data_IF_368384693549
#
_entry.id   IF_368384693549
#
_cell.length_a   1.000
_cell.length_b   1.000
_cell.length_c   1.000
_cell.angle_alpha   90.00
_cell.angle_beta   90.00
_cell.angle_gamma   90.00
#
_symmetry.space_group_name_H-M   'P 1'
#
loop_
_entity.id
_entity.type
_entity.pdbx_description
1 polymer ?
#
# COMPACT_ATOMS: atom_id res chain seq x y z
N UNK A 1 26.23 21.71 8.12
CA UNK A 1 25.82 23.03 8.60
C UNK A 1 24.78 22.39 9.78
N UNK A 2 24.70 22.86 11.00
CA UNK A 2 23.43 22.92 11.95
C UNK A 2 22.73 24.52 12.10
N UNK A 3 21.58 23.86 11.86
CA UNK A 3 20.70 25.02 11.57
C UNK A 3 20.47 25.28 13.29
N UNK A 4 21.57 26.21 13.79
CA UNK A 4 21.20 26.70 15.32
C UNK A 4 20.13 27.53 15.78
N UNK A 5 18.82 28.10 14.55
CA UNK A 5 18.33 29.20 15.06
C UNK A 5 16.76 28.84 14.58
N UNK A 6 17.27 26.92 14.32
CA UNK A 6 15.21 26.65 14.19
C UNK A 6 14.43 26.83 15.61
N UNK A 7 13.46 27.47 15.72
CA UNK A 7 12.52 26.81 16.93
C UNK A 7 12.16 25.53 17.04
N UNK A 8 11.97 25.23 18.45
CA UNK A 8 11.85 23.62 18.37
C UNK A 8 9.78 23.00 18.47
N UNK A 9 9.55 21.96 17.63
CA UNK A 9 8.10 22.23 17.64
C UNK A 9 7.97 22.49 16.68
N UNK A 10 8.48 22.71 15.47
CA UNK A 10 7.76 23.71 14.52
C UNK A 10 8.02 23.60 13.06
N UNK A 11 7.60 23.36 11.83
CA UNK A 11 7.09 23.37 10.66
C UNK A 11 7.91 24.55 10.59
N UNK A 12 8.76 23.80 9.36
CA UNK A 12 9.47 24.82 8.09
C UNK A 12 9.28 24.36 6.88
N UNK A 13 8.93 25.00 6.51
CA UNK A 13 9.15 24.81 4.52
C UNK A 13 10.35 25.15 3.64
N UNK A 14 10.69 24.43 3.79
CA UNK A 14 12.57 24.82 3.34
C UNK A 14 12.31 24.19 1.32
N UNK A 15 12.61 25.82 0.83
CA UNK A 15 12.63 25.68 -0.67
C UNK A 15 13.87 25.40 -1.25
N UNK A 16 14.46 25.01 -2.08
CA UNK A 16 15.50 24.33 -2.89
C UNK A 16 15.27 24.73 -4.26
N UNK A 17 16.11 26.01 -4.11
CA UNK A 17 16.17 26.35 -6.37
C UNK A 17 17.27 25.63 -6.84
N UNK A 18 16.99 25.27 -7.95
CA UNK A 18 17.56 24.74 -8.55
C UNK A 18 17.79 25.61 -9.98
N UNK A 19 19.41 25.87 -10.61
CA UNK A 19 19.19 26.44 -11.89
C UNK A 19 19.59 25.24 -12.56
N UNK A 20 18.65 24.52 -13.49
CA UNK A 20 19.17 24.00 -14.53
C UNK A 20 19.08 24.81 -15.99
N UNK A 21 19.84 24.76 -16.33
CA UNK A 21 20.70 25.79 -17.98
C UNK A 21 19.42 26.85 -18.36
N UNK A 22 18.44 26.44 -18.44
CA UNK A 22 17.35 27.43 -18.64
C UNK A 22 16.14 27.50 -18.25
N UNK A 23 15.85 27.05 -16.75
CA UNK A 23 14.64 26.51 -15.92
C UNK A 23 15.20 26.57 -14.64
N UNK A 24 15.06 27.85 -13.72
CA UNK A 24 14.49 27.88 -12.49
C UNK A 24 13.36 26.68 -11.72
N UNK A 25 13.77 25.50 -11.35
CA UNK A 25 13.01 24.41 -10.52
C UNK A 25 13.10 24.64 -8.78
N UNK A 26 11.71 25.00 -8.36
CA UNK A 26 12.05 25.20 -6.97
C UNK A 26 11.15 23.63 -6.21
N UNK A 27 12.37 23.35 -5.42
CA UNK A 27 11.55 21.90 -4.76
C UNK A 27 11.50 22.59 -3.22
N UNK A 28 10.12 22.01 -2.99
CA UNK A 28 10.10 22.63 -1.21
C UNK A 28 9.23 20.87 -0.76
N UNK A 29 10.41 21.00 0.52
CA UNK A 29 10.21 19.91 1.96
C UNK A 29 9.70 20.55 2.82
N UNK A 30 8.88 20.25 3.61
CA UNK A 30 8.50 20.15 4.47
C UNK A 30 9.24 19.42 5.86
N UNK A 31 9.46 20.32 7.15
CA UNK A 31 10.59 19.82 7.87
C UNK A 31 10.16 20.25 9.33
N UNK A 32 10.17 18.91 10.24
CA UNK A 32 9.86 19.49 11.77
C UNK A 32 10.67 19.15 12.32
N UNK A 33 11.23 19.99 13.56
CA UNK A 33 12.09 20.22 14.66
C UNK A 33 11.77 19.79 15.86
N UNK A 34 12.14 18.90 16.64
CA UNK A 34 11.51 17.68 18.10
C UNK A 34 11.99 19.21 18.70
N UNK A 35 11.07 18.77 19.80
CA UNK A 35 10.98 19.75 20.94
C UNK A 35 10.71 18.89 22.78
N UNK A 36 11.30 19.50 23.73
CA UNK A 36 10.68 18.50 24.84
C UNK A 36 9.36 19.80 25.32
N UNK A 37 8.19 18.98 25.40
CA UNK A 37 6.38 20.20 25.79
C UNK A 37 6.40 19.77 26.95
N UNK A 38 6.51 21.03 27.36
CA UNK A 38 5.91 21.26 28.74
C UNK A 38 4.85 22.51 28.82
N UNK A 39 3.50 21.81 29.96
CA UNK A 39 2.53 22.79 30.05
C UNK A 39 1.92 23.61 31.37
N UNK A 40 2.36 24.99 31.09
CA UNK A 40 2.03 25.66 32.48
C UNK A 40 0.32 26.36 32.35
N UNK A 41 -0.36 26.28 33.61
CA UNK A 41 -1.37 27.06 33.82
C UNK A 41 -1.14 27.91 35.24
N UNK A 42 -1.40 29.09 35.06
CA UNK A 42 -1.36 30.17 35.96
C UNK A 42 -2.45 31.56 36.25
N UNK A 43 -2.49 32.09 37.29
CA UNK A 43 -3.90 32.80 37.19
C UNK A 43 -3.02 34.76 37.46
N UNK A 44 -3.44 35.60 36.41
CA UNK A 44 -2.99 36.59 36.62
C UNK A 44 -3.78 37.48 37.80
N UNK A 45 -3.97 37.87 38.86
CA UNK A 45 -4.69 38.48 39.62
C UNK A 45 -4.86 39.98 39.56
N UNK A 46 -4.17 40.72 38.51
CA UNK A 46 -4.20 42.34 38.55
C UNK A 46 -4.74 42.35 37.23
N UNK A 47 -5.02 41.78 36.39
CA UNK A 47 -5.57 41.65 35.07
C UNK A 47 -7.11 41.30 35.20
N UNK A 48 -8.09 42.02 34.43
CA UNK A 48 -9.18 41.43 34.42
C UNK A 48 -9.69 40.59 32.74
N UNK A 49 -10.36 40.10 32.74
CA UNK A 49 -10.49 39.30 31.50
C UNK A 49 -11.32 40.51 30.72
N UNK A 50 -10.80 40.33 29.42
CA UNK A 50 -11.59 41.26 28.31
C UNK A 50 -12.02 40.29 27.25
N UNK A 51 -13.15 40.28 26.88
CA UNK A 51 -13.79 39.82 25.29
C UNK A 51 -13.31 39.03 24.13
N UNK A 52 -11.96 40.41 23.83
CA UNK A 52 -10.80 39.97 23.00
C UNK A 52 -9.98 39.01 23.11
N UNK A 53 -9.85 38.06 24.45
CA UNK A 53 -9.08 37.43 24.49
C UNK A 53 -9.54 35.58 24.39
N UNK A 54 -10.72 35.68 23.99
CA UNK A 54 -11.55 34.41 23.87
C UNK A 54 -10.64 33.97 22.23
N UNK A 55 -10.43 34.80 21.20
CA UNK A 55 -9.75 34.91 20.14
C UNK A 55 -8.18 35.18 20.21
N UNK A 56 -7.44 33.94 19.93
CA UNK A 56 -5.98 34.19 19.70
C UNK A 56 -5.34 34.64 18.32
N UNK A 57 -6.17 35.41 18.03
CA UNK A 57 -5.67 35.96 16.50
C UNK A 57 -6.30 37.94 16.86
N UNK A 58 -7.04 38.05 17.85
CA UNK A 58 -7.22 39.20 18.25
C UNK A 58 -5.97 39.85 18.53
N UNK A 59 -5.94 41.44 18.60
CA UNK A 59 -4.73 42.51 19.09
C UNK A 59 -4.65 42.52 20.76
N UNK A 60 -6.09 42.06 21.48
CA UNK A 60 -6.05 42.00 22.80
C UNK A 60 -5.22 40.76 23.77
N UNK A 61 -5.09 39.91 22.71
CA UNK A 61 -4.76 38.40 23.37
C UNK A 61 -3.25 38.32 22.70
N UNK A 62 -2.93 38.78 21.41
CA UNK A 62 -1.45 38.88 21.14
C UNK A 62 -0.49 39.99 21.92
N UNK A 63 -1.55 41.31 22.18
CA UNK A 63 -0.35 42.09 23.12
C UNK A 63 -0.66 41.70 24.38
N UNK A 64 -1.24 40.62 25.32
CA UNK A 64 -1.18 40.40 26.15
C UNK A 64 0.08 38.77 26.39
N UNK A 65 -0.28 38.28 25.51
CA UNK A 65 0.40 37.13 25.09
C UNK A 65 2.42 37.76 24.30
N UNK A 66 2.38 38.79 23.92
CA UNK A 66 3.81 39.25 23.75
C UNK A 66 4.41 39.92 25.12
N UNK A 67 3.30 40.89 25.97
CA UNK A 67 4.03 41.47 27.10
C UNK A 67 4.28 40.26 27.70
N UNK A 68 3.45 38.92 28.35
CA UNK A 68 3.81 38.06 28.87
C UNK A 68 4.64 36.91 29.18
N UNK A 69 5.31 36.90 27.53
CA UNK A 69 6.50 36.41 26.75
C UNK A 69 7.91 37.68 27.41
N UNK A 70 7.60 38.71 27.15
CA UNK A 70 8.65 39.21 27.51
C UNK A 70 8.89 39.74 28.80
N UNK A 71 8.13 39.27 30.10
CA UNK A 71 7.98 39.78 31.35
C UNK A 71 8.59 38.68 31.92
N UNK A 72 8.15 37.16 31.39
CA UNK A 72 8.64 36.11 31.18
C UNK A 72 10.39 35.74 31.26
N UNK A 73 10.52 36.15 30.11
CA UNK A 73 11.29 36.18 29.60
C UNK A 73 12.88 37.18 30.49
N UNK A 74 12.63 37.75 30.52
CA UNK A 74 13.08 39.21 31.78
C UNK A 74 13.58 39.03 33.16
N UNK A 75 12.74 37.62 33.76
CA UNK A 75 12.83 37.16 34.77
C UNK A 75 13.43 35.68 34.88
N UNK A 76 13.68 35.07 34.04
CA UNK A 76 14.28 33.64 34.44
C UNK A 76 16.04 33.80 34.66
N UNK A 77 16.68 33.20 34.90
CA UNK A 77 18.45 32.93 34.83
C UNK A 77 18.62 33.24 33.56
N UNK A 78 20.18 33.64 33.71
CA UNK A 78 20.85 33.96 31.85
C UNK A 78 21.01 32.84 31.40
N UNK A 79 20.95 30.99 32.13
CA UNK A 79 20.77 30.39 31.62
C UNK A 79 19.83 29.71 30.36
N UNK A 80 18.70 30.58 31.31
CA UNK A 80 17.66 30.11 30.09
C UNK A 80 17.18 31.60 29.23
N UNK A 81 17.19 32.89 29.62
CA UNK A 81 17.26 33.46 28.70
C UNK A 81 18.11 33.25 27.28
N UNK A 82 19.59 32.85 27.49
CA UNK A 82 20.02 32.15 26.50
C UNK A 82 19.84 31.43 25.68
N UNK A 83 18.30 30.45 26.29
CA UNK A 83 18.13 29.13 25.53
C UNK A 83 16.93 30.03 24.71
N UNK A 84 16.54 31.24 25.41
CA UNK A 84 15.42 31.87 24.13
C UNK A 84 16.06 33.06 23.37
N UNK A 85 17.06 33.44 23.74
CA UNK A 85 18.02 34.18 22.72
C UNK A 85 18.45 33.12 21.44
N UNK A 86 18.83 32.07 21.92
CA UNK A 86 19.22 31.19 20.40
C UNK A 86 18.48 30.66 19.94
N UNK A 87 16.73 30.89 20.39
CA UNK A 87 15.79 30.08 19.79
C UNK A 87 15.85 28.59 19.97
N UNK A 88 16.25 28.48 21.22
CA UNK A 88 16.01 26.77 21.67
C UNK A 88 15.08 26.51 22.60
N UNK A 89 14.30 27.67 22.95
CA UNK A 89 13.14 27.79 23.86
C UNK A 89 12.01 28.42 23.99
N UNK A 90 10.85 28.38 23.75
CA UNK A 90 9.80 29.59 23.30
C UNK A 90 9.02 29.33 24.37
N UNK A 91 8.13 30.38 24.56
CA UNK A 91 6.36 29.67 25.50
C UNK A 91 5.38 30.65 24.70
N UNK A 92 4.54 29.85 24.48
CA UNK A 92 3.47 30.20 23.80
C UNK A 92 1.95 29.75 24.54
N UNK A 93 1.02 31.04 24.21
CA UNK A 93 0.16 30.92 24.85
C UNK A 93 -1.20 30.63 24.17
N UNK A 94 -1.92 29.61 24.11
CA UNK A 94 -3.08 29.04 23.54
C UNK A 94 -4.46 28.78 24.30
N UNK A 95 -4.34 29.24 25.53
CA UNK A 95 -5.70 30.35 26.64
C UNK A 95 -5.71 30.93 27.17
N UNK A 96 -6.37 31.78 27.34
CA UNK A 96 -6.92 32.75 28.36
C UNK A 96 -8.50 32.51 28.72
N UNK A 97 -8.80 32.42 30.18
CA UNK A 97 -10.00 32.31 30.58
C UNK A 97 -10.29 33.36 31.46
N UNK A 98 -11.80 33.22 31.85
CA UNK A 98 -12.22 34.14 32.65
C UNK A 98 -12.10 33.54 34.41
N UNK A 99 -12.08 34.76 35.61
CA UNK A 99 -12.05 33.96 36.64
C UNK A 99 -10.50 34.85 37.19
N UNK A 100 -10.77 36.17 36.94
CA UNK A 100 -8.59 36.75 37.23
C UNK A 100 -8.18 36.05 35.44
N UNK A 101 -7.38 36.55 34.79
CA UNK A 101 -6.87 35.78 33.70
C UNK A 101 -6.14 34.41 33.78
N UNK A 102 -6.83 33.45 33.74
CA UNK A 102 -6.01 32.24 33.54
C UNK A 102 -5.21 31.61 32.51
N UNK A 103 -3.98 31.83 32.85
CA UNK A 103 -3.38 31.72 31.18
C UNK A 103 -2.70 30.45 31.61
N UNK A 104 -3.28 29.55 30.17
CA UNK A 104 -2.82 28.44 30.03
C UNK A 104 -1.38 28.60 28.28
N UNK A 105 -0.53 27.95 28.92
CA UNK A 105 0.80 28.43 27.93
C UNK A 105 1.66 27.18 27.84
N UNK A 106 2.43 26.75 26.70
CA UNK A 106 3.28 25.75 26.49
C UNK A 106 4.76 26.35 26.25
N UNK A 107 5.69 25.77 27.52
CA UNK A 107 7.41 26.06 27.69
C UNK A 107 7.34 24.90 26.21
N UNK A 108 8.16 24.99 25.18
CA UNK A 108 8.60 24.31 23.91
C UNK A 108 10.20 24.06 24.06
N UNK A 109 10.71 23.64 24.62
CA UNK A 109 12.51 23.63 24.13
C UNK A 109 12.95 22.07 23.53
N UNK A 110 14.01 22.51 22.61
CA UNK A 110 15.10 21.79 22.11
C UNK A 110 15.40 20.51 22.98
N UNK A 111 15.33 19.31 22.15
CA UNK A 111 15.12 17.98 22.75
C UNK A 111 16.98 17.64 23.22
N UNK A 112 17.81 18.35 22.46
CA UNK A 112 19.16 18.36 22.94
C UNK A 112 19.44 18.83 24.22
N UNK A 113 18.43 19.86 25.22
CA UNK A 113 18.79 20.47 26.57
C UNK A 113 19.03 19.41 27.33
N UNK A 114 19.58 19.10 28.13
CA UNK A 114 19.30 18.35 29.18
C UNK A 114 19.03 18.91 30.64
N UNK A 115 17.53 19.62 30.43
CA UNK A 115 17.05 20.19 31.78
C UNK A 115 15.85 19.49 32.17
N UNK A 116 15.51 19.33 33.29
CA UNK A 116 14.43 18.59 33.77
C UNK A 116 13.43 19.04 33.72
N UNK A 117 11.92 18.62 34.69
CA UNK A 117 10.79 19.48 34.76
C UNK A 117 10.97 19.48 36.01
N UNK A 118 11.08 19.47 36.53
CA UNK A 118 11.39 20.05 38.05
C UNK A 118 12.76 21.51 38.14
N UNK A 119 13.44 21.07 37.37
CA UNK A 119 14.81 22.90 37.14
C UNK A 119 13.38 23.91 36.11
N UNK A 120 12.44 23.45 35.13
CA UNK A 120 11.83 24.15 34.37
C UNK A 120 10.77 24.42 35.33
N UNK A 121 10.09 23.99 36.37
CA UNK A 121 8.73 24.68 37.00
C UNK A 121 9.31 25.20 37.98
N UNK A 122 10.52 25.35 38.97
CA UNK A 122 11.12 26.16 39.85
C UNK A 122 11.12 27.16 38.63
N UNK A 123 11.96 27.16 37.88
CA UNK A 123 12.19 28.45 37.17
C UNK A 123 11.47 29.72 36.64
N UNK A 124 10.35 28.74 36.69
CA UNK A 124 9.25 29.61 35.73
C UNK A 124 8.23 29.74 36.70
N UNK A 125 7.94 29.12 37.69
CA UNK A 125 7.06 29.69 38.98
C UNK A 125 8.31 30.62 39.68
N UNK A 126 9.41 30.38 39.78
CA UNK A 126 10.04 31.60 40.75
C UNK A 126 9.88 33.12 39.98
N UNK A 127 10.46 32.70 38.65
CA UNK A 127 10.22 34.16 37.75
C UNK A 127 8.73 34.94 37.39
N UNK A 128 7.57 33.88 37.44
CA UNK A 128 6.42 34.60 37.99
C UNK A 128 6.02 35.33 39.01
N UNK A 129 6.83 34.81 39.98
CA UNK A 129 6.36 35.53 41.24
C UNK A 129 7.37 36.40 41.64
N UNK A 130 8.51 36.83 41.23
CA UNK A 130 9.24 38.02 41.08
C UNK A 130 8.25 38.90 40.23
N UNK A 131 7.57 38.39 39.02
CA UNK A 131 6.52 39.53 38.42
C UNK A 131 5.91 40.60 39.22
N UNK A 132 6.57 41.93 38.88
CA UNK A 132 5.80 43.24 39.11
C UNK A 132 4.99 43.47 38.53
N UNK A 133 4.90 43.01 37.49
CA UNK A 133 3.92 43.44 36.10
C UNK A 133 2.52 42.68 36.02
N UNK A 134 3.10 41.40 36.23
CA UNK A 134 2.33 40.26 36.16
C UNK A 134 1.93 40.12 37.60
N UNK A 135 0.95 39.68 38.94
CA UNK A 135 0.38 39.87 40.17
C UNK A 135 0.11 38.24 39.84
N UNK A 136 1.32 37.25 39.76
CA UNK A 136 0.48 35.81 39.90
C UNK A 136 0.26 35.49 40.93
N UNK A 137 -0.92 34.09 41.26
CA UNK A 137 -1.26 33.26 41.86
C UNK A 137 -0.07 32.36 41.87
N UNK A 138 0.84 32.27 42.68
CA UNK A 138 1.78 31.30 42.34
C UNK A 138 1.70 30.19 42.96
N UNK A 139 0.90 29.78 44.15
CA UNK A 139 0.21 28.19 44.50
C UNK A 139 -0.23 27.47 43.99
N UNK A 140 -1.09 28.16 43.25
CA UNK A 140 -1.92 27.81 42.23
C UNK A 140 -1.20 27.95 40.26
N UNK A 141 -0.32 28.11 40.71
CA UNK A 141 0.74 27.93 39.70
C UNK A 141 1.11 26.43 39.46
N UNK A 142 0.97 25.58 37.79
CA UNK A 142 1.21 24.31 37.59
C UNK A 142 2.49 24.55 36.56
N UNK A 143 2.59 23.63 36.53
CA UNK A 143 3.67 23.26 34.92
C UNK A 143 4.21 21.81 35.15
N UNK A 144 3.39 21.35 33.81
CA UNK A 144 3.61 19.20 34.15
C UNK A 144 4.46 19.20 32.27
N UNK A 145 4.41 17.64 32.68
CA UNK A 145 5.09 17.26 31.17
C UNK A 145 3.49 17.35 30.41
N UNK A 146 3.37 17.43 29.16
CA UNK A 146 2.69 17.42 28.15
C UNK A 146 3.01 16.40 27.21
N UNK A 147 2.16 15.58 26.63
CA UNK A 147 1.91 14.80 25.34
C UNK A 147 1.94 15.28 24.75
N UNK A 148 2.65 15.31 23.72
CA UNK A 148 2.73 15.78 22.01
C UNK A 148 2.37 15.75 21.35
N UNK A 149 1.86 14.08 21.62
CA UNK A 149 1.13 13.70 20.07
C UNK A 149 -0.49 14.14 20.27
N UNK A 150 -1.04 14.80 21.85
CA UNK A 150 -2.33 15.00 22.13
C UNK A 150 -2.62 16.75 21.34
N UNK A 151 -1.21 17.55 21.56
CA UNK A 151 -1.07 18.61 20.48
C UNK A 151 -1.30 19.45 19.32
N UNK A 152 -0.82 18.53 18.14
CA UNK A 152 -0.80 18.71 16.91
C UNK A 152 1.17 19.06 16.73
N UNK A 153 1.93 19.21 18.32
CA UNK A 153 2.98 19.44 18.12
C UNK A 153 3.69 18.41 17.58
N UNK A 154 3.27 16.89 17.74
CA UNK A 154 4.31 15.97 17.35
C UNK A 154 5.15 15.89 15.96
N UNK A 155 4.27 16.73 14.78
CA UNK A 155 4.60 16.32 13.27
C UNK A 155 4.90 14.99 12.86
N UNK A 156 4.34 14.25 13.67
CA UNK A 156 4.17 12.58 12.59
C UNK A 156 3.00 12.78 11.30
N UNK A 157 3.14 11.23 10.52
CA UNK A 157 2.38 11.69 9.65
C UNK A 157 0.99 11.38 9.89
N UNK A 158 0.07 11.52 9.21
CA UNK A 158 -1.55 11.07 9.50
C UNK A 158 -1.38 9.87 9.31
N UNK A 159 -0.47 9.14 8.62
CA UNK A 159 -0.31 7.77 8.76
C UNK A 159 0.81 6.95 9.61
N UNK A 160 1.16 7.55 10.64
CA UNK A 160 2.08 6.92 11.86
C UNK A 160 1.10 7.09 13.67
N UNK A 161 1.81 5.92 13.75
CA UNK A 161 1.62 6.04 15.20
C UNK A 161 2.37 7.03 16.06
N UNK A 162 1.55 7.71 16.99
CA UNK A 162 2.56 8.75 17.70
C UNK A 162 2.48 8.35 19.16
N UNK A 163 4.01 7.78 19.98
CA UNK A 163 4.03 7.61 21.14
C UNK A 163 4.50 8.58 22.43
N UNK A 164 3.97 8.73 23.09
CA UNK A 164 4.42 9.54 24.24
C UNK A 164 5.47 9.34 24.93
N UNK A 165 6.78 9.47 25.11
CA UNK A 165 7.94 9.76 25.98
C UNK A 165 8.33 10.45 26.73
N UNK A 166 7.65 10.80 27.98
CA UNK A 166 7.85 11.82 28.74
C UNK A 166 7.46 13.35 28.28
N UNK A 167 8.19 14.39 28.08
CA UNK A 167 8.36 15.58 27.22
C UNK A 167 8.32 15.40 25.92
N UNK A 168 9.14 14.22 25.61
CA UNK A 168 9.31 14.04 23.79
C UNK A 168 7.91 13.17 23.25
N UNK A 169 8.15 12.81 22.18
CA UNK A 169 7.29 11.76 21.36
C UNK A 169 8.17 10.64 20.17
N UNK A 170 8.18 10.21 19.91
CA UNK A 170 8.62 9.18 18.90
C UNK A 170 7.87 8.74 17.85
N UNK A 171 7.63 9.02 16.41
CA UNK A 171 6.80 8.43 15.51
C UNK A 171 6.94 6.87 14.28
N UNK A 172 5.81 6.27 14.62
CA UNK A 172 6.67 5.26 13.53
C UNK A 172 5.49 4.87 12.96
N UNK A 173 5.64 4.61 11.22
CA UNK A 173 4.43 4.13 10.12
C UNK A 173 4.10 3.25 10.50
N UNK A 174 2.29 3.72 10.50
CA UNK A 174 1.31 2.25 10.78
C UNK A 174 1.78 1.26 9.51
N UNK A 175 1.21 -0.03 10.21
CA UNK A 175 1.65 -1.44 9.27
C UNK A 175 0.68 -1.39 7.98
N UNK A 176 1.31 -1.66 7.23
CA UNK A 176 0.54 -1.10 5.49
C UNK A 176 1.48 -0.21 5.03
N UNK A 177 2.43 0.57 5.52
CA UNK A 177 3.29 1.72 5.06
C UNK A 177 4.58 1.26 5.47
N UNK A 178 5.54 2.52 4.55
CA UNK A 178 6.74 2.64 3.94
C UNK A 178 7.33 3.33 4.58
N UNK A 179 7.89 3.84 5.34
CA UNK A 179 8.87 4.71 5.96
C UNK A 179 9.92 5.55 5.39
N UNK A 180 9.73 6.74 4.19
CA UNK A 180 10.83 7.16 3.31
C UNK A 180 11.68 8.10 3.86
N UNK A 181 11.33 8.43 5.31
CA UNK A 181 12.38 9.06 6.37
C UNK A 181 12.90 8.61 7.08
N UNK A 182 13.93 7.52 7.00
CA UNK A 182 14.93 6.24 7.81
C UNK A 182 15.50 7.27 9.13
N UNK A 183 15.70 8.51 8.74
CA UNK A 183 16.90 9.59 9.51
C UNK A 183 15.75 10.18 10.96
N UNK A 184 14.15 10.09 10.39
CA UNK A 184 13.67 10.66 11.19
C UNK A 184 12.30 9.98 11.07
N UNK A 185 12.18 9.26 11.42
CA UNK A 185 11.20 7.64 11.50
C UNK A 185 9.40 8.76 11.51
N UNK A 186 8.62 8.03 10.80
CA UNK A 186 7.27 7.93 10.98
C UNK A 186 7.07 9.40 10.38
N UNK A 187 7.80 10.20 9.78
CA UNK A 187 7.46 11.84 8.90
C UNK A 187 6.78 11.36 8.01
N UNK A 188 7.10 10.67 7.31
CA UNK A 188 6.61 10.37 5.55
C UNK A 188 6.43 9.12 5.48
N UNK A 189 5.00 8.50 5.50
CA UNK A 189 4.65 7.48 5.78
C UNK A 189 3.72 7.07 4.40
N UNK A 190 4.22 5.89 3.07
CA UNK A 190 3.70 5.73 2.10
C UNK A 190 3.02 4.58 1.68
N UNK A 191 1.80 4.17 1.62
CA UNK A 191 1.33 3.21 1.33
C UNK A 191 1.80 1.91 0.57
N UNK A 192 1.77 1.14 1.06
CA UNK A 192 2.61 0.07 0.26
C UNK A 192 1.85 -0.65 -0.65
N UNK A 193 2.27 -0.86 -2.04
CA UNK A 193 1.14 -2.14 -2.58
C UNK A 193 1.32 -2.90 -2.32
N UNK A 194 0.40 -3.63 -1.94
CA UNK A 194 1.03 -4.95 -1.85
C UNK A 194 0.90 -6.25 -3.07
N UNK A 195 -0.24 -5.58 -4.01
CA UNK A 195 -0.37 -5.97 -5.46
C UNK A 195 0.80 -6.22 -6.27
N UNK A 196 1.73 -5.25 -6.07
CA UNK A 196 3.08 -5.53 -6.54
C UNK A 196 3.72 -5.80 -6.04
N UNK A 197 3.73 -6.32 -4.46
CA UNK A 197 4.63 -7.12 -4.10
C UNK A 197 5.42 -8.34 -5.16
N UNK A 198 6.35 -8.83 -4.58
CA UNK A 198 6.60 -10.54 -5.27
C UNK A 198 6.22 -11.23 -4.44
N UNK A 199 5.70 -11.01 -3.31
CA UNK A 199 5.10 -12.40 -2.34
C UNK A 199 3.86 -12.60 -3.09
N UNK A 200 3.19 -12.11 -4.01
CA UNK A 200 1.92 -11.94 -5.04
C UNK A 200 0.81 -12.53 -3.69
N UNK A 201 -0.11 -11.63 -2.83
CA UNK A 201 -0.40 -12.07 -2.11
C UNK A 201 -1.67 -12.94 -1.84
N UNK A 202 -2.29 -12.63 -2.92
CA UNK A 202 -3.81 -13.19 -3.52
C UNK A 202 -3.53 -14.44 -4.49
N UNK A 203 -4.17 -15.34 -4.38
CA UNK A 203 -4.53 -16.67 -5.33
C UNK A 203 -4.02 -15.98 -6.80
N UNK A 204 -3.44 -16.72 -7.45
CA UNK A 204 -3.02 -16.54 -9.17
C UNK A 204 -4.76 -16.72 -9.90
N UNK A 205 -5.55 -16.99 -9.26
CA UNK A 205 -6.25 -16.95 -10.08
C UNK A 205 -7.53 -15.86 -9.26
N UNK A 206 -6.99 -14.94 -8.40
CA UNK A 206 -7.82 -14.00 -7.95
C UNK A 206 -7.34 -12.49 -8.54
N UNK A 207 -8.32 -11.49 -8.02
CA UNK A 207 -7.78 -10.40 -8.61
C UNK A 207 -7.45 -9.89 -7.52
N UNK A 208 -6.31 -8.47 -7.34
CA UNK A 208 -5.72 -8.32 -6.49
C UNK A 208 -6.33 -6.96 -6.12
N UNK A 209 -6.82 -6.05 -5.07
CA UNK A 209 -7.06 -4.28 -5.14
C UNK A 209 -6.04 -3.81 -4.36
N UNK A 210 -5.31 -3.11 -4.56
CA UNK A 210 -4.55 -2.32 -2.96
C UNK A 210 -5.69 -1.20 -2.47
N UNK A 211 -5.44 -0.84 -1.60
CA UNK A 211 -6.09 0.07 -0.60
C UNK A 211 -5.28 0.49 0.30
N UNK A 212 -5.36 1.91 1.20
CA UNK A 212 -4.53 2.63 1.92
C UNK A 212 -4.44 1.83 2.69
N UNK A 213 -2.95 1.39 3.35
CA UNK A 213 -2.59 1.02 4.34
C UNK A 213 -3.11 -0.88 4.72
N UNK A 214 -3.70 -1.35 3.52
CA UNK A 214 -3.85 -3.01 3.10
C UNK A 214 -4.10 -3.33 1.45
N UNK A 215 -4.77 -4.14 1.85
CA UNK A 215 -5.31 -4.79 0.39
C UNK A 215 -6.30 -5.80 0.38
N UNK A 216 -7.33 -6.22 -0.67
CA UNK A 216 -7.82 -7.22 -0.76
C UNK A 216 -7.90 -8.21 -2.17
N UNK A 217 -8.44 -8.81 -2.06
CA UNK A 217 -8.41 -10.30 -2.71
C UNK A 217 -9.66 -11.01 -2.71
N UNK A 218 -9.73 -10.99 -4.04
CA UNK A 218 -11.30 -11.50 -4.77
C UNK A 218 -10.98 -12.71 -5.73
N UNK A 219 -11.53 -13.88 -5.29
CA UNK A 219 -11.39 -14.68 -6.34
C UNK A 219 -12.19 -14.49 -7.79
N UNK A 220 -11.51 -14.78 -9.10
CA UNK A 220 -12.08 -14.40 -10.11
C UNK A 220 -13.77 -15.37 -10.41
N UNK A 221 -14.59 -14.22 -10.93
CA UNK A 221 -16.08 -14.93 -11.06
C UNK A 221 -15.91 -16.54 -12.09
N UNK A 222 -16.43 -17.24 -11.51
CA UNK A 222 -16.99 -18.66 -11.76
C UNK A 222 -15.69 -19.59 -11.31
N UNK A 223 -14.63 -18.43 -10.56
CA UNK A 223 -13.84 -19.64 -9.90
C UNK A 223 -14.33 -19.86 -8.04
N UNK A 224 -13.91 -20.95 -7.69
CA UNK A 224 -14.78 -20.87 -6.49
C UNK A 224 -13.89 -20.58 -5.23
N UNK A 225 -14.13 -19.77 -4.16
CA UNK A 225 -13.29 -19.51 -3.38
C UNK A 225 -14.01 -20.29 -2.10
N UNK A 226 -12.46 -21.31 -1.41
CA UNK A 226 -12.71 -22.70 -0.34
C UNK A 226 -12.18 -21.52 0.83
N UNK A 227 -11.97 -20.12 0.63
CA UNK A 227 -11.78 -19.58 2.32
C UNK A 227 -12.13 -18.51 2.29
N UNK A 228 -13.40 -18.40 2.47
CA UNK A 228 -14.43 -17.26 3.12
C UNK A 228 -13.93 -16.23 4.06
N UNK A 229 -13.07 -17.18 5.01
CA UNK A 229 -12.83 -15.81 6.13
C UNK A 229 -11.89 -15.22 5.40
N UNK A 230 -11.14 -15.38 4.49
CA UNK A 230 -9.78 -14.66 3.83
C UNK A 230 -9.96 -14.85 2.17
N UNK A 231 -10.65 -14.01 1.38
CA UNK A 231 -11.50 -14.08 0.32
C UNK A 231 -10.32 -14.07 -0.67
N UNK A 232 -10.06 -14.83 -1.58
CA UNK A 232 -9.18 -14.51 -3.23
C UNK A 232 -7.72 -15.36 -2.55
N UNK A 233 -7.52 -15.56 -1.52
CA UNK A 233 -6.67 -16.59 -0.96
C UNK A 233 -6.39 -18.32 -1.50
N UNK A 234 -7.55 -18.31 -1.57
CA UNK A 234 -7.63 -19.90 -1.59
C UNK A 234 -9.06 -20.13 -3.12
N UNK A 235 -8.34 -19.55 -4.25
CA UNK A 235 -9.42 -19.75 -5.06
C UNK A 235 -9.09 -21.60 -5.79
N UNK A 236 -10.17 -22.09 -6.30
CA UNK A 236 -10.37 -23.24 -7.17
C UNK A 236 -11.17 -23.08 -8.31
N UNK A 237 -10.25 -23.57 -8.99
CA UNK A 237 -10.79 -23.35 -10.43
C UNK A 237 -11.25 -24.76 -11.14
N UNK A 238 -13.02 -24.59 -11.14
CA UNK A 238 -13.83 -25.75 -12.07
C UNK A 238 -13.45 -26.55 -13.10
N UNK A 239 -12.11 -26.13 -14.19
CA UNK A 239 -11.53 -26.72 -14.70
C UNK A 239 -10.69 -28.44 -14.00
N UNK A 240 -10.18 -27.98 -13.07
CA UNK A 240 -9.09 -28.69 -11.75
C UNK A 240 -10.56 -30.31 -11.74
N UNK A 241 -11.47 -29.94 -11.76
CA UNK A 241 -12.62 -30.91 -11.73
C UNK A 241 -12.53 -31.89 -12.57
N UNK A 242 -12.01 -31.36 -13.78
CA UNK A 242 -12.05 -32.60 -15.08
C UNK A 242 -11.30 -34.10 -14.86
N UNK A 243 -10.05 -33.65 -13.82
CA UNK A 243 -8.98 -34.74 -13.02
C UNK A 243 -10.16 -35.40 -12.01
N UNK A 244 -11.16 -35.38 -11.59
CA UNK A 244 -11.92 -36.04 -10.18
C UNK A 244 -12.39 -37.64 -10.71
N UNK A 245 -11.92 -38.57 -10.51
CA UNK A 245 -12.42 -39.87 -10.63
C UNK A 245 -13.80 -40.25 -9.64
N UNK A 246 -14.07 -39.41 -9.12
CA UNK A 246 -15.34 -39.36 -8.20
C UNK A 246 -16.31 -38.00 -8.37
N UNK A 247 -16.52 -37.74 -9.68
CA UNK A 247 -17.49 -36.48 -9.75
C UNK A 247 -19.00 -36.43 -9.59
N UNK A 248 -19.24 -37.60 -9.50
CA UNK A 248 -20.48 -38.22 -9.18
C UNK A 248 -21.20 -38.75 -8.10
N UNK A 249 -20.14 -38.45 -7.03
CA UNK A 249 -20.38 -39.33 -5.58
C UNK A 249 -20.39 -37.74 -5.11
N UNK A 250 -22.11 -38.19 -3.72
CA UNK A 250 -22.49 -37.10 -3.14
C UNK A 250 -21.56 -36.14 -2.05
N UNK A 251 -20.69 -36.04 -1.95
CA UNK A 251 -19.37 -35.87 -0.97
C UNK A 251 -18.57 -35.16 -2.19
N UNK A 252 -18.96 -34.98 -3.46
CA UNK A 252 -17.81 -34.18 -3.92
C UNK A 252 -18.77 -33.07 -4.39
N UNK A 253 -17.91 -31.47 -4.31
CA UNK A 253 -18.64 -30.43 -4.49
C UNK A 253 -18.34 -29.67 -5.91
N UNK A 254 -17.67 -30.61 -6.61
CA UNK A 254 -17.06 -30.17 -7.85
C UNK A 254 -18.43 -30.14 -8.95
N UNK A 255 -18.61 -28.83 -9.81
CA UNK A 255 -19.19 -28.99 -11.13
C UNK A 255 -21.19 -28.51 -10.55
N UNK A 256 -21.05 -28.82 -9.30
CA UNK A 256 -22.33 -28.56 -9.04
C UNK A 256 -23.87 -28.70 -9.58
N UNK A 257 -23.52 -26.95 -10.01
CA UNK A 257 -24.68 -26.46 -11.03
C UNK A 257 -24.64 -27.37 -12.20
N UNK A 258 -24.00 -28.41 -12.58
CA UNK A 258 -24.31 -28.95 -14.05
C UNK A 258 -24.06 -30.39 -13.39
N UNK A 259 -23.84 -30.97 -11.96
CA UNK A 259 -23.74 -32.20 -11.38
C UNK A 259 -24.94 -33.45 -11.95
N UNK A 260 -26.19 -32.81 -11.73
CA UNK A 260 -27.33 -33.89 -12.55
C UNK A 260 -26.75 -33.86 -14.07
N UNK A 261 -26.79 -33.06 -15.24
CA UNK A 261 -26.68 -33.58 -16.00
C UNK A 261 -25.36 -33.78 -16.86
N UNK A 262 -24.44 -33.72 -16.23
CA UNK A 262 -23.24 -35.15 -16.14
C UNK A 262 -23.56 -36.22 -16.22
N UNK A 263 -24.31 -36.06 -14.71
CA UNK A 263 -24.32 -38.08 -14.16
C UNK A 263 -25.22 -38.78 -14.97
N UNK A 264 -26.50 -37.87 -15.30
CA UNK A 264 -27.08 -38.55 -15.98
C UNK A 264 -27.15 -38.84 -17.60
N UNK A 265 -26.28 -38.71 -17.96
CA UNK A 265 -25.92 -39.11 -19.21
C UNK A 265 -24.96 -40.30 -19.44
N UNK A 266 -24.92 -41.26 -21.02
CA UNK A 266 -24.58 -42.18 -20.95
C UNK A 266 -22.84 -41.64 -21.08
N UNK A 267 -22.18 -40.93 -21.68
CA UNK A 267 -20.89 -40.60 -21.97
C UNK A 267 -20.94 -39.16 -21.30
N UNK A 268 -19.62 -38.87 -21.21
CA UNK A 268 -18.74 -37.26 -20.64
C UNK A 268 -17.79 -37.39 -21.06
N UNK A 269 -17.37 -36.24 -21.84
CA UNK A 269 -15.48 -35.97 -22.26
C UNK A 269 -15.44 -34.63 -21.68
N UNK A 270 -14.66 -34.48 -21.06
CA UNK A 270 -14.14 -32.91 -21.13
C UNK A 270 -13.04 -32.85 -22.33
N UNK A 271 -13.33 -31.61 -22.43
CA UNK A 271 -12.97 -30.88 -23.96
C UNK A 271 -12.45 -29.80 -23.46
N UNK A 272 -10.93 -29.48 -24.32
CA UNK A 272 -10.43 -27.79 -24.31
C UNK A 272 -10.05 -27.80 -25.45
N UNK A 273 -10.44 -26.39 -25.62
CA UNK A 273 -10.06 -25.61 -26.92
C UNK A 273 -8.75 -24.62 -26.77
N UNK A 274 -7.76 -24.65 -27.26
CA UNK A 274 -6.79 -23.43 -27.30
C UNK A 274 -6.88 -22.67 -29.12
N UNK A 275 -7.60 -21.82 -28.44
CA UNK A 275 -7.45 -20.35 -29.78
C UNK A 275 -6.10 -19.54 -29.85
N UNK A 276 -5.35 -20.53 -31.26
CA UNK A 276 -3.91 -19.58 -31.02
C UNK A 276 -3.75 -17.70 -31.60
N UNK A 277 -4.88 -17.75 -32.27
CA UNK A 277 -5.57 -16.15 -32.76
C UNK A 277 -6.17 -15.25 -31.99
N UNK A 278 -6.79 -15.64 -30.52
CA UNK A 278 -7.62 -15.37 -29.77
C UNK A 278 -6.79 -14.71 -28.85
N UNK A 279 -7.36 -13.29 -28.02
CA UNK A 279 -6.93 -12.93 -27.23
C UNK A 279 -7.54 -12.65 -26.13
N UNK A 280 -7.63 -12.88 -24.75
CA UNK A 280 -7.89 -13.31 -23.34
C UNK A 280 -8.32 -12.13 -23.05
N UNK A 281 -9.84 -11.76 -22.69
CA UNK A 281 -9.81 -10.48 -21.97
C UNK A 281 -10.78 -10.55 -20.74
N UNK A 282 -10.29 -9.92 -19.52
CA UNK A 282 -10.34 -10.23 -18.16
C UNK A 282 -12.05 -10.53 -17.86
N UNK A 283 -13.22 -10.31 -18.78
CA UNK A 283 -14.29 -10.31 -18.51
C UNK A 283 -14.85 -11.37 -19.08
N UNK A 284 -13.61 -12.30 -19.69
CA UNK A 284 -14.15 -14.06 -19.82
C UNK A 284 -13.90 -14.63 -18.96
N UNK A 285 -13.32 -14.63 -17.43
CA UNK A 285 -13.74 -15.15 -16.27
C UNK A 285 -15.13 -15.20 -15.51
N UNK A 286 -15.84 -14.09 -16.14
CA UNK A 286 -17.24 -13.92 -15.52
C UNK A 286 -18.30 -14.65 -16.64
N UNK A 287 -18.95 -15.63 -16.32
CA UNK A 287 -20.04 -16.14 -16.87
C UNK A 287 -21.52 -15.00 -17.24
N UNK A 288 -21.23 -14.25 -16.51
CA UNK A 288 -22.49 -13.24 -16.75
C UNK A 288 -21.95 -11.81 -17.54
N UNK A 289 -20.58 -11.94 -17.72
CA UNK A 289 -20.32 -11.07 -18.92
C UNK A 289 -20.62 -11.45 -20.38
N UNK A 290 -21.37 -10.19 -20.97
CA UNK A 290 -21.89 -10.35 -22.66
C UNK A 290 -20.48 -10.72 -23.22
N UNK A 291 -19.30 -11.01 -23.30
CA UNK A 291 -18.13 -11.48 -24.20
C UNK A 291 -18.04 -12.76 -23.56
N UNK A 292 -18.07 -13.43 -22.46
CA UNK A 292 -18.33 -15.04 -22.09
C UNK A 292 -19.76 -15.42 -23.04
N UNK A 293 -20.75 -14.52 -22.70
CA UNK A 293 -22.00 -15.36 -22.85
C UNK A 293 -22.37 -15.27 -24.74
N UNK A 294 -21.14 -14.22 -25.32
CA UNK A 294 -21.38 -14.28 -26.67
C UNK A 294 -20.51 -15.85 -27.16
N UNK A 295 -19.55 -15.64 -26.58
CA UNK A 295 -18.64 -17.02 -26.89
C UNK A 295 -18.97 -18.26 -26.54
N UNK A 296 -19.56 -18.39 -25.25
CA UNK A 296 -19.99 -19.62 -24.83
C UNK A 296 -21.09 -20.01 -25.51
N UNK A 297 -22.40 -18.92 -26.43
CA UNK A 297 -22.84 -19.17 -27.42
C UNK A 297 -22.53 -19.86 -28.70
N UNK A 298 -21.41 -19.21 -29.01
CA UNK A 298 -20.74 -19.85 -30.57
C UNK A 298 -20.69 -20.96 -30.17
N UNK A 299 -19.94 -21.87 -29.01
CA UNK A 299 -19.29 -22.95 -28.54
C UNK A 299 -20.52 -24.12 -28.70
N UNK A 300 -21.46 -23.38 -27.63
CA UNK A 300 -22.45 -24.39 -27.10
C UNK A 300 -23.63 -24.57 -28.54
N UNK A 301 -23.92 -23.41 -29.30
CA UNK A 301 -24.95 -23.83 -30.09
C UNK A 301 -24.58 -23.96 -31.02
N UNK A 302 -23.63 -22.99 -31.57
CA UNK A 302 -22.95 -23.22 -33.24
C UNK A 302 -22.56 -24.81 -33.71
N UNK A 303 -20.90 -24.58 -32.57
CA UNK A 303 -20.00 -25.87 -32.81
C UNK A 303 -21.10 -27.13 -32.44
N UNK A 304 -22.01 -26.90 -30.93
CA UNK A 304 -22.75 -28.15 -30.53
C UNK A 304 -23.69 -28.41 -32.19
N UNK A 305 -24.45 -27.97 -32.83
CA UNK A 305 -25.30 -28.30 -33.95
C UNK A 305 -24.27 -28.50 -35.19
N UNK A 306 -23.26 -28.32 -35.37
CA UNK A 306 -22.25 -29.00 -36.53
C UNK A 306 -21.89 -29.98 -35.73
N UNK A 307 -21.50 -30.69 -34.53
CA UNK A 307 -20.98 -31.86 -34.16
C UNK A 307 -22.10 -32.42 -34.16
N UNK A 308 -23.67 -32.59 -33.94
CA UNK A 308 -24.38 -33.19 -33.81
C UNK A 308 -24.80 -33.75 -35.07
N UNK A 309 -24.58 -33.07 -36.19
CA UNK A 309 -24.24 -33.43 -37.53
C UNK A 309 -23.25 -34.29 -38.46
N UNK A 310 -22.41 -34.21 -37.84
CA UNK A 310 -20.91 -34.78 -37.80
C UNK A 310 -21.05 -35.83 -37.84
N UNK A 311 -21.37 -36.29 -35.86
CA UNK A 311 -21.41 -37.10 -35.16
C UNK A 311 -22.76 -38.20 -35.53
N UNK A 312 -23.63 -37.23 -36.29
CA UNK A 312 -25.51 -38.22 -36.46
C UNK A 312 -26.02 -38.62 -35.05
N UNK A 313 -25.48 -37.96 -34.06
CA UNK A 313 -26.14 -37.73 -32.95
C UNK A 313 -26.88 -36.58 -32.40
N UNK A 314 -28.25 -36.69 -32.25
CA UNK A 314 -28.94 -35.42 -31.83
C UNK A 314 -28.61 -35.23 -30.13
N UNK A 315 -28.38 -36.14 -29.63
CA UNK A 315 -28.13 -35.85 -28.03
C UNK A 315 -27.14 -35.51 -27.64
N UNK A 316 -25.95 -34.99 -27.98
CA UNK A 316 -24.65 -34.38 -28.31
C UNK A 316 -25.26 -33.23 -27.76
N UNK A 317 -24.56 -32.49 -26.54
CA UNK A 317 -24.49 -31.11 -25.85
C UNK A 317 -23.53 -31.00 -25.57
N UNK A 318 -23.27 -29.47 -25.73
CA UNK A 318 -21.86 -29.04 -24.82
C UNK A 318 -22.52 -28.27 -23.50
N UNK A 319 -21.37 -28.35 -22.65
CA UNK A 319 -21.64 -27.63 -21.29
C UNK A 319 -20.17 -26.32 -21.22
N UNK A 320 -20.38 -25.46 -21.45
CA UNK A 320 -19.09 -24.41 -20.82
C UNK A 320 -18.92 -24.62 -19.30
N UNK A 321 -17.78 -24.59 -19.68
CA UNK A 321 -17.14 -24.76 -18.01
C UNK A 321 -16.24 -23.23 -17.59
N UNK A 322 -15.54 -22.79 -18.58
CA UNK A 322 -14.90 -22.06 -17.90
C UNK A 322 -13.45 -21.37 -19.54
N UNK A 323 -13.47 -20.45 -19.56
CA UNK A 323 -12.90 -19.63 -20.48
C UNK A 323 -11.01 -19.13 -19.15
N UNK A 324 -10.13 -19.36 -19.71
CA UNK A 324 -8.84 -18.95 -19.19
C UNK A 324 -8.04 -18.47 -20.01
N UNK A 325 -6.80 -17.35 -19.08
CA UNK A 325 -5.83 -17.10 -20.24
C UNK A 325 -4.61 -17.52 -20.54
N UNK A 326 -4.30 -16.95 -21.76
CA UNK A 326 -2.95 -18.39 -22.41
C UNK A 326 -3.70 -17.23 -23.96
N UNK A 327 -3.20 -18.37 -24.86
CA UNK A 327 -4.18 -18.50 -26.64
C UNK A 327 -5.78 -18.92 -26.37
N UNK A 328 -6.96 -17.98 -25.70
CA UNK A 328 -7.84 -18.28 -24.95
C UNK A 328 -8.03 -20.14 -24.74
N UNK A 329 -7.71 -20.62 -23.57
CA UNK A 329 -7.95 -21.74 -23.33
C UNK A 329 -9.64 -21.86 -23.10
N UNK A 330 -11.11 -22.33 -23.58
CA UNK A 330 -11.90 -22.65 -23.43
C UNK A 330 -12.29 -24.22 -22.91
N UNK A 331 -13.05 -24.57 -21.89
CA UNK A 331 -12.78 -26.14 -21.44
C UNK A 331 -14.20 -25.89 -21.19
N UNK A 332 -15.13 -27.20 -22.13
CA UNK A 332 -16.14 -27.33 -21.98
C UNK A 332 -16.96 -29.16 -21.44
N UNK A 333 -17.71 -29.58 -21.67
CA UNK A 333 -18.31 -30.58 -21.08
C UNK A 333 -19.05 -31.11 -22.65
N UNK A 334 -18.59 -32.35 -23.15
CA UNK A 334 -19.65 -32.94 -24.26
C UNK A 334 -20.26 -34.14 -23.72
N UNK A 335 -21.54 -34.08 -23.62
CA UNK A 335 -22.35 -35.33 -23.39
C UNK A 335 -23.32 -35.71 -24.14
N UNK A 336 -23.48 -36.85 -24.09
CA UNK A 336 -24.04 -37.68 -25.17
C UNK A 336 -24.73 -39.10 -24.76
N UNK A 337 -25.84 -39.68 -25.25
CA UNK A 337 -26.54 -40.96 -25.00
C UNK A 337 -26.42 -41.88 -26.57
N UNK A 338 -26.26 -41.32 -27.71
CA UNK A 338 -26.67 -42.25 -28.89
C UNK A 338 -25.76 -42.79 -29.59
N UNK A 339 -24.01 -42.71 -28.81
CA UNK A 339 -23.03 -43.61 -29.34
C UNK A 339 -22.24 -44.28 -28.12
N UNK A 340 -22.81 -45.59 -28.28
CA UNK A 340 -21.93 -46.73 -27.13
C UNK A 340 -20.26 -46.72 -27.80
N UNK A 341 -20.23 -46.87 -29.04
CA UNK A 341 -18.81 -47.03 -29.63
C UNK A 341 -17.59 -46.15 -29.29
N UNK A 342 -18.66 -44.35 -29.75
CA UNK A 342 -17.59 -43.31 -30.31
C UNK A 342 -16.60 -42.99 -28.66
N UNK A 343 -15.19 -43.38 -29.16
CA UNK A 343 -14.46 -43.32 -28.66
C UNK A 343 -13.19 -41.97 -28.22
N UNK A 344 -12.60 -41.94 -27.55
CA UNK A 344 -11.85 -40.04 -26.84
C UNK A 344 -11.40 -39.83 -28.60
N UNK A 345 -10.43 -40.16 -28.90
CA UNK A 345 -9.49 -39.85 -30.63
C UNK A 345 -10.56 -39.78 -31.76
N UNK A 346 -11.70 -40.27 -31.57
CA UNK A 346 -12.66 -40.20 -32.63
C UNK A 346 -13.52 -38.84 -32.16
N UNK A 347 -13.90 -39.02 -31.44
CA UNK A 347 -13.99 -37.37 -30.84
C UNK A 347 -13.21 -36.15 -31.01
N UNK A 348 -12.45 -36.61 -30.61
CA UNK A 348 -11.05 -35.51 -30.65
C UNK A 348 -10.79 -35.17 -32.15
N UNK A 349 -11.01 -35.93 -33.07
CA UNK A 349 -10.54 -35.78 -34.46
C UNK A 349 -11.65 -34.98 -34.82
N UNK A 350 -13.07 -34.99 -34.73
CA UNK A 350 -13.84 -34.91 -35.53
C UNK A 350 -14.58 -33.61 -34.65
N UNK A 351 -13.77 -32.95 -33.28
CA UNK A 351 -14.07 -32.05 -32.93
C UNK A 351 -13.05 -30.75 -33.34
N UNK A 352 -11.68 -31.42 -33.31
CA UNK A 352 -11.03 -30.60 -34.05
C UNK A 352 -10.72 -30.18 -35.16
N UNK A 353 -11.64 -30.79 -36.40
CA UNK A 353 -12.13 -30.26 -37.63
C UNK A 353 -13.54 -29.01 -38.04
N UNK A 354 -14.26 -29.85 -36.66
CA UNK A 354 -15.06 -28.48 -36.37
C UNK A 354 -14.77 -27.46 -36.19
N UNK A 355 -14.02 -27.27 -35.01
CA UNK A 355 -13.49 -26.37 -34.63
C UNK A 355 -12.64 -25.39 -35.99
N UNK A 356 -11.50 -26.12 -36.52
CA UNK A 356 -10.81 -25.51 -37.54
C UNK A 356 -12.16 -24.55 -38.80
N UNK A 357 -12.48 -25.54 -39.03
CA UNK A 357 -13.69 -24.87 -40.04
C UNK A 357 -14.61 -23.68 -39.53
N UNK A 358 -15.25 -23.68 -38.22
CA UNK A 358 -15.96 -22.83 -37.75
C UNK A 358 -15.41 -21.68 -37.44
N UNK A 359 -14.29 -21.73 -36.61
CA UNK A 359 -14.10 -20.77 -35.64
C UNK A 359 -12.64 -20.05 -35.61
N UNK A 360 -11.57 -21.18 -35.87
CA UNK A 360 -9.70 -20.77 -35.98
C UNK A 360 -9.37 -22.22 -36.76
N UNK A 361 -8.60 -21.94 -37.80
CA UNK A 361 -7.69 -22.59 -38.79
C UNK A 361 -6.40 -23.08 -37.85
N UNK A 362 -6.12 -22.54 -36.53
CA UNK A 362 -5.07 -22.26 -35.89
C UNK A 362 -5.41 -22.83 -34.29
N UNK A 363 -6.37 -24.65 -34.31
CA UNK A 363 -6.49 -24.85 -32.79
C UNK A 363 -6.02 -26.14 -32.43
N UNK A 364 -5.93 -25.87 -31.24
CA UNK A 364 -5.33 -27.41 -30.78
C UNK A 364 -6.12 -27.53 -29.91
N UNK A 365 -7.24 -29.33 -30.26
CA UNK A 365 -8.02 -29.48 -29.20
C UNK A 365 -7.74 -30.65 -28.35
N UNK A 366 -7.97 -30.47 -27.34
CA UNK A 366 -7.83 -32.31 -26.28
C UNK A 366 -8.94 -32.64 -26.05
N UNK A 367 -9.47 -34.15 -26.24
CA UNK A 367 -10.31 -34.70 -25.21
C UNK A 367 -9.76 -35.86 -24.21
N UNK A 368 -10.58 -35.85 -22.90
CA UNK A 368 -10.55 -36.64 -22.14
C UNK A 368 -11.72 -37.20 -21.50
N UNK A 369 -11.95 -38.50 -21.71
CA UNK A 369 -13.32 -38.98 -20.75
C UNK A 369 -13.24 -39.02 -19.35
N UNK A 370 -14.61 -38.56 -19.16
CA UNK A 370 -14.94 -38.14 -17.36
C UNK A 370 -15.55 -39.56 -16.64
N UNK A 371 -14.16 -40.06 -15.98
CA UNK A 371 -14.58 -41.23 -15.17
C UNK A 371 -15.85 -41.22 -14.49
N UNK A 372 -17.32 -41.38 -13.87
CA UNK A 372 -17.91 -41.40 -13.45
C UNK A 372 -18.02 -42.66 -12.30
N UNK A 373 -17.35 -42.85 -11.22
CA UNK A 373 -17.50 -44.00 -10.33
C UNK A 373 -18.47 -43.15 -9.31
N UNK A 374 -20.03 -43.76 -8.34
CA UNK A 374 -20.49 -44.06 -7.13
C UNK A 374 -19.69 -45.63 -7.35
N UNK A 375 -18.65 -46.02 -6.80
CA UNK A 375 -18.57 -47.15 -5.84
C UNK A 375 -17.04 -47.51 -5.80
N UNK A 376 -16.46 -47.69 -4.36
CA UNK A 376 -15.45 -47.94 -3.99
C UNK A 376 -14.35 -49.36 -4.74
N UNK A 377 -13.04 -48.62 -4.81
CA UNK A 377 -11.65 -49.27 -5.13
C UNK A 377 -11.28 -49.03 -6.49
N UNK A 378 -10.26 -48.73 -6.91
CA UNK A 378 -8.67 -49.24 -6.54
C UNK A 378 -8.04 -48.30 -7.29
N UNK A 379 -6.84 -48.01 -6.34
CA UNK A 379 -5.65 -47.48 -6.77
C UNK A 379 -4.72 -47.50 -8.31
N UNK A 380 -3.94 -46.15 -8.43
CA UNK A 380 -3.98 -46.14 -9.56
C UNK A 380 -2.49 -46.83 -9.79
N UNK A 381 -1.95 -46.89 -10.85
CA UNK A 381 -0.49 -47.80 -11.10
C UNK A 381 0.01 -46.28 -11.92
N UNK A 382 1.24 -46.55 -11.28
CA UNK A 382 2.60 -45.87 -12.24
C UNK A 382 3.36 -46.88 -12.35
N UNK A 383 3.75 -45.99 -13.85
CA UNK A 383 4.81 -46.39 -14.51
C UNK A 383 5.40 -45.16 -15.75
N UNK A 384 6.24 -44.59 -16.06
CA UNK A 384 7.55 -44.99 -15.48
C UNK A 384 8.51 -43.86 -16.48
N UNK A 385 9.27 -43.51 -15.42
CA UNK A 385 10.82 -42.99 -16.06
C UNK A 385 11.38 -42.33 -17.95
N UNK A 386 12.05 -41.33 -18.46
CA UNK A 386 13.47 -41.23 -17.93
C UNK A 386 13.89 -40.01 -18.69
N UNK A 387 14.94 -38.84 -18.43
CA UNK A 387 16.05 -38.50 -19.12
C UNK A 387 16.06 -37.48 -19.25
N UNK A 388 16.46 -36.56 -18.07
CA UNK A 388 17.68 -35.30 -17.82
C UNK A 388 18.38 -35.58 -18.84
N UNK A 389 19.00 -34.44 -19.65
CA UNK A 389 20.64 -34.40 -20.12
C UNK A 389 20.76 -33.21 -20.63
N UNK A 390 21.68 -32.67 -19.19
CA UNK A 390 22.88 -31.43 -19.50
C UNK A 390 23.42 -31.18 -21.05
N UNK A 391 23.32 -29.89 -21.74
CA UNK A 391 24.53 -28.93 -21.76
C UNK A 391 24.22 -28.16 -21.49
N UNK A 392 24.80 -28.04 -20.52
CA UNK A 392 25.76 -26.85 -19.76
C UNK A 392 27.16 -26.55 -20.35
N UNK A 393 28.04 -25.38 -20.21
CA UNK A 393 29.46 -25.19 -20.91
C UNK A 393 29.31 -24.70 -22.80
N UNK A 394 28.38 -23.83 -22.45
CA UNK A 394 28.76 -22.61 -23.56
C UNK A 394 27.77 -21.64 -23.25
N UNK A 395 27.32 -21.65 -22.77
CA UNK A 395 26.81 -20.25 -22.77
C UNK A 395 27.17 -19.16 -21.32
N UNK A 396 28.38 -20.02 -20.48
CA UNK A 396 29.04 -19.16 -19.93
C UNK A 396 30.12 -18.01 -19.98
N UNK A 397 30.73 -18.28 -21.04
CA UNK A 397 31.48 -17.28 -21.76
C UNK A 397 31.24 -16.07 -22.30
N UNK A 398 30.01 -16.34 -23.02
CA UNK A 398 29.45 -15.05 -23.64
C UNK A 398 28.71 -13.96 -22.53
N UNK A 399 28.40 -15.31 -21.21
CA UNK A 399 28.01 -14.02 -20.35
C UNK A 399 28.68 -13.07 -19.49
N UNK A 400 29.70 -14.02 -19.26
CA UNK A 400 31.06 -13.16 -18.38
C UNK A 400 31.91 -11.59 -19.18
N UNK A 401 31.54 -12.03 -20.91
CA UNK A 401 32.15 -10.60 -21.30
C UNK A 401 30.99 -9.56 -21.58
N UNK A 402 29.71 -10.39 -21.48
CA UNK A 402 28.81 -9.00 -21.58
C UNK A 402 28.51 -8.12 -20.08
N UNK A 403 29.04 -8.99 -19.11
CA UNK A 403 28.89 -8.43 -17.60
C UNK A 403 30.14 -7.41 -17.53
N UNK A 404 31.30 -7.87 -17.97
CA UNK A 404 32.64 -7.35 -18.43
C UNK A 404 32.34 -5.81 -18.80
N UNK A 405 31.36 -5.24 -19.91
CA UNK A 405 31.23 -4.41 -20.60
C UNK A 405 30.51 -3.35 -20.11
N UNK A 406 29.14 -3.79 -19.18
CA UNK A 406 28.13 -3.22 -18.26
C UNK A 406 29.01 -2.65 -16.98
N UNK A 407 30.08 -3.52 -16.81
CA UNK A 407 31.06 -2.93 -15.32
C UNK A 407 32.00 -1.47 -16.20
N UNK A 408 32.57 -1.34 -17.06
CA UNK A 408 33.20 -1.15 -17.37
C UNK A 408 32.45 0.57 -17.69
N UNK A 409 30.90 0.38 -18.31
CA UNK A 409 30.21 1.47 -18.92
C UNK A 409 30.04 1.67 -17.88
N UNK A 410 29.27 1.20 -16.65
CA UNK A 410 29.05 1.83 -15.28
C UNK A 410 29.73 2.56 -14.88
N UNK A 411 31.20 2.25 -14.67
CA UNK A 411 31.98 3.10 -13.96
C UNK A 411 32.54 4.49 -14.82
N UNK A 412 32.25 4.40 -16.22
CA UNK A 412 32.61 5.01 -16.95
C UNK A 412 31.59 6.31 -16.99
N UNK A 413 30.50 5.68 -16.62
CA UNK A 413 29.34 6.83 -16.12
C UNK A 413 29.28 7.21 -14.71
N UNK A 414 29.65 6.42 -13.81
CA UNK A 414 29.95 7.05 -12.38
C UNK A 414 31.39 8.09 -12.61
N UNK A 415 32.48 7.98 -13.44
CA UNK A 415 33.70 8.58 -13.39
C UNK A 415 33.42 9.90 -14.43
N UNK A 416 32.33 9.69 -15.31
CA UNK A 416 31.64 10.74 -15.67
C UNK A 416 30.39 12.28 -15.02
N UNK A 417 30.27 11.50 -13.98
CA UNK A 417 28.91 11.79 -12.79
C UNK A 417 29.74 12.58 -11.88
N UNK A 418 31.44 12.32 -11.92
CA UNK A 418 32.22 12.91 -10.78
C UNK A 418 33.01 14.08 -11.38
N UNK A 419 32.12 15.08 -11.80
CA UNK A 419 32.77 16.57 -11.80
C UNK A 419 31.54 17.25 -11.23
N UNK A 420 31.22 17.54 -9.64
CA UNK A 420 30.36 18.14 -9.65
C UNK A 420 31.20 19.13 -8.16
N UNK A 421 31.39 20.45 -8.63
CA UNK A 421 32.02 21.43 -8.04
C UNK A 421 31.35 21.89 -6.24
N UNK A 422 32.74 22.75 -5.52
CA UNK A 422 31.83 22.71 -4.10
C UNK A 422 31.09 23.99 -4.24
N UNK A 423 30.16 23.50 -2.89
CA UNK A 423 28.99 24.54 -2.17
C UNK A 423 29.76 25.74 -1.61
N UNK A 424 29.35 27.13 -1.91
CA UNK A 424 29.71 28.24 -0.91
C UNK A 424 28.39 29.03 -0.66
N UNK A 425 28.03 29.14 0.62
CA UNK A 425 26.71 29.69 1.48
C UNK A 425 26.74 30.93 1.81
N UNK A 426 25.67 32.31 1.35
CA UNK A 426 26.44 33.26 1.91
C UNK A 426 24.16 33.65 2.78
N UNK A 427 24.62 34.21 3.71
CA UNK A 427 23.09 34.47 4.80
C UNK A 427 22.31 35.75 4.18
N UNK A 428 21.55 35.92 3.88
CA UNK A 428 20.85 37.41 3.80
C UNK A 428 19.30 37.36 4.64
N UNK A 429 19.21 37.96 5.52
CA UNK A 429 17.46 38.67 6.18
C UNK A 429 17.56 37.77 7.05
N UNK A 430 15.80 38.14 7.35
CA UNK A 430 15.37 37.62 8.85
C UNK A 430 14.54 36.80 8.56
N UNK A 431 13.89 36.55 7.26
CA UNK A 431 13.23 36.00 6.88
C UNK A 431 13.32 34.64 5.63
N UNK A 432 13.53 34.06 6.69
CA UNK A 432 13.36 32.51 6.21
C UNK A 432 13.46 31.66 4.44
N UNK A 433 14.11 32.50 3.39
CA UNK A 433 14.76 32.42 1.69
C UNK A 433 15.31 31.79 1.76
N UNK A 434 16.03 30.80 1.55
CA UNK A 434 17.36 30.21 0.80
C UNK A 434 17.71 29.89 -1.11
N UNK A 435 18.18 30.53 -1.43
CA UNK A 435 18.43 30.32 -2.72
C UNK A 435 19.62 29.76 -2.90
N UNK A 436 19.67 28.74 -3.76
CA UNK A 436 20.77 27.65 -4.24
C UNK A 436 20.80 28.03 -5.49
N UNK A 437 22.68 28.79 -5.38
CA UNK A 437 23.49 28.54 -7.05
C UNK A 437 23.62 27.72 -7.81
N UNK A 438 23.29 26.95 -8.77
CA UNK A 438 24.43 26.11 -9.46
C UNK A 438 25.39 26.64 -9.86
N UNK A 439 26.51 26.65 -9.83
CA UNK A 439 27.50 26.97 -11.42
C UNK A 439 27.54 25.49 -11.91
#
# INVERSE_FOLDING_TARGET
>A
MMFGDLLPSYEYVITVETLMCIQKIYVSLKVWTDGKLFQGRTRITNELYKPGYADKSSPQFQDFAKNFNHELRELVPPKIQALFDNGQMRVTLFSLLSGSVLVNFNIVMGVEQNITLTSISDVFIEALNRSTALKVDFRNTVIEVKNSCMTGLSGCSDQAACTAEGATYSCACLTGFTDLSPLVPGRTCQDINECDAESKPCSILAQCTNTIGSYSCQCYPGVKDDNISSPGRRCRDSVTCFNSTSLCSEQNDCLSQHKYLICSRAKVFACRIRFKKWVFVPSLYNPDSPEYRNMSNIITKDLGKEMQDRLKDSTFNIVMVAFRPGSVLAYFLSLMDGQADLSEQQLQMTLNAAVRVMLDSETEVTVQAIHKSATSNLLPSATANESWRTVVIILGILLSAVLLFVVIGSTMYLSLKRKCGHYSTRAQGPIGTFSYTYI
#
